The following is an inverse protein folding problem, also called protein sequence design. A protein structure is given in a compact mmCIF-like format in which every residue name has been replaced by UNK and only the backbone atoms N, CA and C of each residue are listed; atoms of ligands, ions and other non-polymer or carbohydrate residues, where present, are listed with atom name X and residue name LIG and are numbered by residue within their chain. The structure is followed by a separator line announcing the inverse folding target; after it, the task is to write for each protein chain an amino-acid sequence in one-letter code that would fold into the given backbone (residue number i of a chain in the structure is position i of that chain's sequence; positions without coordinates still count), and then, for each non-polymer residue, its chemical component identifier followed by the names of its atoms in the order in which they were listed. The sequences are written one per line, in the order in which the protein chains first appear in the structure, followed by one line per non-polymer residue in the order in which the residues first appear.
data_IF_314291567026
#
_entry.id   IF_314291567026
#
_cell.length_a   1.000
_cell.length_b   1.000
_cell.length_c   1.000
_cell.angle_alpha   90.00
_cell.angle_beta   90.00
_cell.angle_gamma   90.00
#
_symmetry.space_group_name_H-M   'P 1'
#
loop_
_entity.id
_entity.type
_entity.pdbx_description
1 polymer ?
#
# COMPACT_ATOMS: atom_id res chain seq x y z
N UNK A 1 -21.73 13.39 -13.77
CA UNK A 1 -21.54 13.30 -12.32
C UNK A 1 -20.45 13.38 -11.84
N UNK A 2 -19.50 14.31 -12.18
CA UNK A 2 -17.70 14.55 -11.60
C UNK A 2 -17.70 13.78 -9.92
N UNK A 3 -17.37 12.23 -9.73
CA UNK A 3 -17.06 11.64 -8.78
C UNK A 3 -16.22 12.53 -7.78
N UNK A 4 -16.30 12.91 -6.88
CA UNK A 4 -15.28 13.76 -5.72
C UNK A 4 -14.93 12.57 -4.83
N UNK A 5 -13.91 12.00 -5.97
CA UNK A 5 -12.36 10.98 -4.99
C UNK A 5 -12.48 11.54 -4.02
N UNK A 6 -11.85 12.86 -3.86
CA UNK A 6 -11.02 13.55 -2.44
C UNK A 6 -12.38 12.86 -1.25
N UNK A 7 -13.65 13.17 -1.38
CA UNK A 7 -14.69 12.81 -0.19
C UNK A 7 -14.58 11.34 -0.04
N UNK A 8 -14.42 10.64 -1.17
CA UNK A 8 -15.28 9.38 -1.10
C UNK A 8 -13.48 8.17 -0.30
N UNK A 9 -12.40 8.80 -0.72
CA UNK A 9 -10.89 8.65 -0.19
C UNK A 9 -10.85 8.75 1.20
N UNK A 10 -11.48 10.27 2.02
CA UNK A 10 -11.74 10.21 3.36
C UNK A 10 -12.55 8.83 4.10
N UNK A 11 -13.97 8.54 3.31
CA UNK A 11 -14.60 7.94 3.66
C UNK A 11 -13.91 6.15 3.74
N UNK A 12 -13.15 6.19 3.01
CA UNK A 12 -12.16 4.74 3.11
C UNK A 12 -10.77 5.21 3.54
N UNK A 13 -10.49 6.12 4.48
CA UNK A 13 -9.50 6.22 5.11
C UNK A 13 -8.91 4.75 6.25
N UNK A 14 -7.81 4.26 6.08
CA UNK A 14 -7.05 3.15 6.94
C UNK A 14 -7.78 2.05 6.07
N UNK A 15 -8.94 2.14 5.23
CA UNK A 15 -9.41 0.71 4.53
C UNK A 15 -8.35 0.59 3.15
N UNK A 16 -8.89 -0.90 2.95
CA UNK A 16 -8.14 -1.63 1.59
C UNK A 16 -9.21 -1.28 0.33
N UNK A 17 -8.35 -0.02 -0.42
CA UNK A 17 -8.85 0.10 -1.35
C UNK A 17 -8.08 -0.53 -3.10
N UNK A 18 -8.60 -0.29 -4.20
CA UNK A 18 -8.53 -0.42 -5.26
C UNK A 18 -8.71 0.74 -5.75
N UNK A 19 -7.69 1.53 -6.81
CA UNK A 19 -7.43 2.68 -7.35
C UNK A 19 -6.94 2.24 -9.22
N UNK A 20 -7.87 2.90 -9.88
CA UNK A 20 -7.40 3.00 -11.06
C UNK A 20 -7.46 4.13 -11.59
N UNK A 21 -6.09 4.41 -12.62
CA UNK A 21 -5.70 5.65 -12.82
C UNK A 21 -6.30 6.23 -14.31
N UNK A 22 -5.76 7.09 -14.90
CA UNK A 22 -6.18 7.62 -16.24
C UNK A 22 -5.06 6.81 -17.66
N UNK A 23 -3.66 6.70 -16.75
CA UNK A 23 -2.70 6.05 -17.62
C UNK A 23 -3.57 4.12 -17.45
N UNK A 24 -4.45 3.76 -17.31
CA UNK A 24 -4.82 2.37 -17.21
C UNK A 24 -4.27 1.39 -16.16
N UNK A 25 -3.02 2.25 -15.00
CA UNK A 25 -2.71 1.48 -13.93
C UNK A 25 -3.94 1.36 -13.04
N UNK A 26 -3.67 -0.26 -12.11
CA UNK A 26 -4.71 -0.40 -11.34
C UNK A 26 -3.04 -0.41 -9.60
N UNK A 27 -3.73 -0.16 -8.79
CA UNK A 27 -3.20 0.29 -7.41
C UNK A 27 -4.61 -0.42 -5.86
N UNK A 28 -3.72 -1.38 -5.43
CA UNK A 28 -4.58 -1.87 -4.18
C UNK A 28 -3.68 -1.72 -2.96
N UNK A 29 -4.25 -0.88 -1.91
CA UNK A 29 -3.52 -0.79 -0.59
C UNK A 29 -4.66 0.12 0.37
N UNK A 30 -3.90 0.25 1.17
CA UNK A 30 -4.39 0.91 2.41
C UNK A 30 -4.68 1.93 2.30
N UNK A 31 -5.19 2.83 2.52
CA UNK A 31 -5.46 4.47 2.29
C UNK A 31 -4.76 5.50 3.28
N UNK A 32 -3.39 5.46 3.45
CA UNK A 32 -2.56 6.18 4.75
C UNK A 32 -2.46 7.41 4.89
N UNK A 33 -2.68 8.25 3.99
CA UNK A 33 -2.83 9.64 4.11
C UNK A 33 -3.68 10.56 2.66
N UNK A 34 -4.47 11.57 3.13
CA UNK A 34 -5.37 12.25 2.20
C UNK A 34 -4.66 13.47 2.11
N UNK A 35 -4.25 14.11 1.16
CA UNK A 35 -4.07 15.52 1.14
C UNK A 35 -4.84 16.22 0.52
N UNK A 36 -4.86 17.67 -0.43
CA UNK A 36 -5.63 18.62 -0.73
C UNK A 36 -5.86 17.95 -2.47
N UNK A 37 -4.75 17.23 -3.11
CA UNK A 37 -4.98 17.20 -4.51
C UNK A 37 -4.31 15.58 -4.81
N UNK A 38 -4.14 14.69 -3.58
CA UNK A 38 -3.52 13.40 -3.39
C UNK A 38 -4.09 12.57 -2.74
N UNK A 39 -3.95 11.02 -2.78
CA UNK A 39 -4.46 10.34 -1.80
C UNK A 39 -2.81 9.31 -2.10
N UNK A 40 -2.63 8.84 -0.14
CA UNK A 40 -1.62 8.30 -0.93
C UNK A 40 -1.75 6.78 -0.18
N UNK A 41 -1.89 5.45 -0.75
CA UNK A 41 -1.71 4.68 -0.89
C UNK A 41 -0.29 3.78 0.47
N UNK A 42 -0.50 2.91 1.31
CA UNK A 42 0.17 1.83 1.75
C UNK A 42 0.12 0.74 0.83
N UNK A 43 0.67 0.46 -0.39
CA UNK A 43 0.75 -0.60 -1.24
C UNK A 43 1.49 -1.88 -0.68
N UNK A 44 1.04 -3.23 -0.35
CA UNK A 44 1.83 -4.05 0.23
C UNK A 44 2.79 -4.61 -1.30
N UNK A 45 3.85 -4.90 -0.18
CA UNK A 45 5.33 -5.68 -1.01
C UNK A 45 5.19 -6.91 -0.65
N UNK A 46 5.46 -7.84 -1.47
CA UNK A 46 6.38 -9.36 -1.30
C UNK A 46 7.65 -8.84 -1.58
N UNK A 47 8.08 -8.19 -1.62
CA UNK A 47 9.52 -7.62 -1.68
C UNK A 47 10.55 -8.67 -1.14
N UNK A 48 9.96 -8.76 0.32
CA UNK A 48 10.62 -10.02 1.54
C UNK A 48 11.20 -11.13 0.90
N UNK A 49 10.34 -12.13 -0.24
CA UNK A 49 10.08 -13.11 -0.99
C UNK A 49 10.93 -13.55 -2.06
N UNK A 50 11.32 -12.34 -2.70
CA UNK A 50 11.91 -12.14 -3.90
C UNK A 50 14.05 -12.10 -3.59
N UNK A 51 14.26 -11.88 -2.64
CA UNK A 51 15.23 -11.02 -2.08
C UNK A 51 16.04 -11.92 -1.87
N UNK A 52 15.12 -13.12 -0.92
CA UNK A 52 16.05 -14.33 -0.06
C UNK A 52 15.81 -15.33 -1.15
N UNK A 53 15.75 -14.93 -2.19
CA UNK A 53 15.92 -16.52 -2.95
C UNK A 53 17.39 -16.53 -3.65
N UNK A 54 18.51 -16.92 -2.81
CA UNK A 54 19.95 -16.88 -2.88
C UNK A 54 20.72 -17.10 -2.10
N UNK A 55 20.36 -16.46 -0.71
CA UNK A 55 20.79 -16.46 0.28
C UNK A 55 20.55 -17.49 1.30
N UNK A 56 21.49 -18.38 2.00
CA UNK A 56 20.99 -19.43 2.63
C UNK A 56 20.13 -19.31 4.00
N UNK A 57 19.24 -19.24 4.48
CA UNK A 57 18.18 -18.88 5.12
C UNK A 57 18.86 -19.84 6.30
N UNK A 58 20.20 -18.25 7.61
CA UNK A 58 20.38 -19.33 8.85
C UNK A 58 19.32 -18.94 9.69
N UNK A 59 18.51 -20.18 10.21
CA UNK A 59 17.63 -20.28 11.48
C UNK A 59 17.59 -19.50 12.10
N UNK A 60 19.01 -19.00 12.33
CA UNK A 60 19.05 -17.63 14.07
C UNK A 60 18.40 -16.45 12.74
N UNK A 61 18.62 -16.20 11.87
CA UNK A 61 17.45 -14.99 11.00
C UNK A 61 16.18 -14.77 11.43
N UNK A 62 15.53 -16.18 11.30
CA UNK A 62 13.64 -16.08 11.20
C UNK A 62 13.36 -16.05 12.62
N UNK A 63 13.98 -15.15 13.52
CA UNK A 63 13.55 -14.95 14.63
C UNK A 63 12.36 -13.42 14.31
N UNK A 64 11.70 -13.46 13.84
CA UNK A 64 10.51 -12.81 12.96
C UNK A 64 9.53 -11.91 14.80
N UNK A 65 10.01 -11.55 15.57
CA UNK A 65 10.02 -10.80 16.64
C UNK A 65 11.42 -10.65 17.73
N UNK A 66 11.54 -10.05 16.82
CA UNK A 66 13.16 -9.03 17.88
C UNK A 66 13.62 -7.69 17.49
N UNK A 67 13.54 -6.45 18.68
CA UNK A 67 14.14 -5.28 18.11
C UNK A 67 15.40 -5.16 18.65
N UNK A 68 15.99 -6.00 17.20
CA UNK A 68 17.71 -5.46 17.01
C UNK A 68 17.81 -4.15 16.81
N UNK A 69 18.77 -3.33 17.28
CA UNK A 69 18.85 -2.28 17.33
C UNK A 69 20.28 -1.99 16.07
N UNK A 70 19.18 -1.61 14.64
CA UNK A 70 19.95 -2.32 13.74
C UNK A 70 19.21 -2.81 11.98
N UNK A 71 17.97 -3.71 12.86
CA UNK A 71 17.59 -5.08 11.68
C UNK A 71 15.85 -4.00 11.88
N UNK A 72 15.18 -2.95 11.14
CA UNK A 72 14.37 -2.83 10.88
C UNK A 72 13.67 -3.57 10.04
N UNK A 73 12.74 -4.30 10.40
CA UNK A 73 12.16 -5.13 9.32
C UNK A 73 12.02 -4.38 8.38
N UNK A 74 12.65 -4.95 6.68
CA UNK A 74 12.70 -4.44 5.89
C UNK A 74 10.63 -3.82 4.96
N UNK A 75 10.60 -3.30 4.39
CA UNK A 75 9.15 -2.51 4.04
C UNK A 75 8.36 -3.34 3.85
N UNK A 76 7.39 -3.61 4.47
CA UNK A 76 5.87 -4.47 3.95
C UNK A 76 5.16 -3.68 3.01
N UNK A 77 5.78 -1.99 3.22
CA UNK A 77 4.41 -1.34 2.78
C UNK A 77 5.23 -0.22 1.97
N UNK A 78 5.11 0.25 0.77
CA UNK A 78 5.32 1.18 0.18
C UNK A 78 4.62 2.29 -0.52
N UNK A 79 4.77 3.48 0.56
CA UNK A 79 3.88 4.30 0.05
C UNK A 79 4.02 4.99 -1.49
N UNK A 80 2.65 5.01 -2.51
CA UNK A 80 2.21 5.60 -3.68
C UNK A 80 1.31 6.42 -3.28
N UNK A 81 2.01 7.89 -3.87
CA UNK A 81 1.16 9.05 -4.03
C UNK A 81 0.23 8.70 -5.28
N UNK A 82 -1.02 9.16 -5.89
CA UNK A 82 -1.70 9.23 -6.42
C UNK A 82 -2.54 10.55 -6.61
N UNK A 83 -2.98 11.62 -7.83
CA UNK A 83 -3.15 12.39 -7.87
C UNK A 83 -5.24 12.75 -7.91
N UNK A 84 -5.56 12.82 -7.20
CA UNK A 84 -7.34 12.23 -7.44
C UNK A 84 -7.55 13.14 -9.18
N UNK A 85 -7.31 13.91 -9.91
CA UNK A 85 -7.45 14.26 -11.06
C UNK A 85 -6.99 13.25 -11.80
N UNK A 86 -5.99 12.43 -11.42
CA UNK A 86 -6.14 10.77 -12.20
C UNK A 86 -6.60 9.76 -12.08
N UNK A 87 -7.47 9.73 -11.17
CA UNK A 87 -8.18 8.69 -10.88
C UNK A 87 -9.60 8.31 -11.45
N UNK A 88 -9.57 7.13 -11.90
CA UNK A 88 -11.01 7.10 -12.88
C UNK A 88 -11.73 6.60 -12.37
N UNK A 89 -11.38 4.97 -11.58
CA UNK A 89 -12.29 4.49 -10.14
C UNK A 89 -11.41 4.32 -9.11
N UNK A 90 -12.54 4.47 -7.61
CA UNK A 90 -12.28 3.68 -6.43
C UNK A 90 -13.16 3.29 -6.06
N UNK A 91 -12.31 2.32 -5.06
CA UNK A 91 -13.39 0.48 -4.91
C UNK A 91 -13.52 0.57 -3.45
N UNK A 92 -13.66 0.46 -2.68
CA UNK A 92 -13.04 -0.33 -1.29
C UNK A 92 -13.17 -2.09 -1.86
N UNK A 93 -12.38 -2.33 -1.22
CA UNK A 93 -11.88 -3.76 -1.62
C UNK A 93 -11.94 -4.43 -0.05
N UNK A 94 -13.34 -5.88 -0.21
CA UNK A 94 -13.26 -6.57 0.70
C UNK A 94 -12.05 -7.24 1.46
N UNK A 95 -11.38 -6.91 2.30
CA UNK A 95 -10.43 -7.45 3.01
C UNK A 95 -11.14 -8.32 4.37
N UNK A 96 -11.49 -9.23 4.27
CA UNK A 96 -11.53 -10.37 5.55
C UNK A 96 -10.25 -10.37 6.42
N UNK A 97 -11.06 -10.08 8.08
CA UNK A 97 -9.68 -9.96 8.97
C UNK A 97 -10.13 -11.50 9.34
#
# INVERSE_FOLDING_TARGET
MDTNYQQLAWNCMNKYVGITTTDGQNFDGFIAHIDQDYVTLAIPSNEMMGQMNGMPANASTYRQFGYYPGFYPRRRFYPRRVPFGAITALFLLPFFI
#
